data_IF_810351521926
#
_entry.id   IF_810351521926
#
_cell.length_a   1.000
_cell.length_b   1.000
_cell.length_c   1.000
_cell.angle_alpha   90.00
_cell.angle_beta   90.00
_cell.angle_gamma   90.00
#
_symmetry.space_group_name_H-M   'P 1'
#
loop_
_entity.id
_entity.type
_entity.pdbx_description
1 polymer ?
#
# COMPACT_ATOMS: atom_id res chain seq x y z
N UNK A 1 -7.82 32.01 6.61
CA UNK A 1 -7.39 30.31 6.28
C UNK A 1 -7.65 30.26 5.01
N UNK A 2 -7.64 30.15 3.79
CA UNK A 2 -8.13 29.64 2.64
C UNK A 2 -8.46 28.44 2.24
N UNK A 3 -9.82 28.00 2.50
CA UNK A 3 -10.23 26.34 2.75
C UNK A 3 -10.41 26.22 1.17
N UNK A 4 -9.44 26.56 0.44
CA UNK A 4 -9.29 26.44 -0.96
C UNK A 4 -8.10 25.42 -1.14
N UNK A 5 -7.70 24.46 -1.12
CA UNK A 5 -6.97 23.54 -1.81
C UNK A 5 -7.06 23.67 -3.17
N UNK A 6 -6.13 24.05 -4.24
CA UNK A 6 -6.23 23.40 -6.08
C UNK A 6 -6.04 22.08 -5.58
N UNK A 7 -6.25 21.29 -6.85
CA UNK A 7 -5.84 19.75 -7.09
C UNK A 7 -4.66 20.32 -7.82
N UNK A 8 -3.49 19.59 -8.12
CA UNK A 8 -2.27 20.27 -8.83
C UNK A 8 -2.67 19.03 -10.57
N UNK A 9 -3.39 17.99 -10.29
CA UNK A 9 -3.76 17.24 -11.96
C UNK A 9 -5.07 16.15 -11.52
N UNK A 10 -5.32 16.68 -12.25
CA UNK A 10 -6.97 16.44 -12.98
C UNK A 10 -7.07 14.81 -12.69
N UNK A 11 -7.72 14.37 -11.78
CA UNK A 11 -8.46 13.29 -11.56
C UNK A 11 -8.58 11.93 -12.71
N UNK A 12 -9.22 12.63 -13.85
CA UNK A 12 -9.47 11.96 -15.02
C UNK A 12 -8.44 11.40 -16.31
N UNK A 13 -7.67 12.86 -16.66
CA UNK A 13 -6.72 12.81 -17.18
C UNK A 13 -4.97 12.66 -17.02
N UNK A 14 -4.71 13.27 -15.50
CA UNK A 14 -3.75 13.53 -15.24
C UNK A 14 -2.76 14.77 -15.47
N UNK A 15 -3.67 15.49 -16.27
CA UNK A 15 -3.06 17.04 -16.67
C UNK A 15 -3.23 18.27 -15.87
N UNK A 16 -2.24 18.75 -15.89
CA UNK A 16 -2.17 20.09 -14.93
C UNK A 16 -3.07 21.16 -15.21
N UNK A 17 -3.72 21.46 -16.60
CA UNK A 17 -4.47 22.69 -16.74
C UNK A 17 -5.98 22.82 -16.15
N UNK A 18 -5.73 22.70 -14.87
CA UNK A 18 -6.90 22.73 -14.45
C UNK A 18 -7.55 24.78 -13.97
N UNK A 19 -8.72 24.79 -13.87
CA UNK A 19 -9.20 26.08 -13.03
C UNK A 19 -10.33 26.00 -12.35
N UNK A 20 -10.17 26.83 -11.56
CA UNK A 20 -11.74 26.99 -10.89
C UNK A 20 -13.01 27.25 -11.57
N UNK A 21 -14.59 26.38 -11.77
CA UNK A 21 -15.19 26.97 -12.35
C UNK A 21 -16.24 27.62 -11.11
N UNK A 22 -16.98 28.12 -12.29
CA UNK A 22 -18.12 29.61 -12.02
C UNK A 22 -19.30 28.67 -10.93
N UNK A 23 -19.53 27.30 -11.14
CA UNK A 23 -20.08 26.43 -10.43
C UNK A 23 -20.51 26.65 -8.74
N UNK A 24 -19.09 27.21 -8.21
CA UNK A 24 -19.26 27.23 -6.61
C UNK A 24 -18.04 26.72 -6.10
N UNK A 25 -18.18 26.67 -4.76
CA UNK A 25 -17.07 26.13 -4.08
C UNK A 25 -16.52 25.16 -4.27
N UNK A 26 -14.97 25.03 -4.31
CA UNK A 26 -14.53 23.90 -4.72
C UNK A 26 -14.72 23.14 -6.42
N UNK A 27 -15.45 23.36 -6.91
CA UNK A 27 -15.85 23.44 -8.19
C UNK A 27 -15.01 23.92 -9.49
N UNK A 28 -14.25 22.91 -10.09
CA UNK A 28 -13.22 23.04 -11.29
C UNK A 28 -13.07 22.17 -12.21
N UNK A 29 -12.43 22.75 -13.17
CA UNK A 29 -12.74 22.25 -14.29
C UNK A 29 -11.16 22.18 -15.38
N UNK A 30 -10.92 20.95 -16.19
CA UNK A 30 -9.85 20.75 -16.91
C UNK A 30 -10.18 21.01 -17.99
N UNK A 31 -8.91 22.05 -18.83
CA UNK A 31 -8.96 22.32 -20.04
C UNK A 31 -8.69 21.01 -20.86
N UNK A 32 -7.73 20.34 -20.64
CA UNK A 32 -7.13 18.64 -21.92
C UNK A 32 -7.81 18.22 -21.89
N UNK A 33 -8.94 18.11 -20.79
CA UNK A 33 -10.26 16.34 -20.90
C UNK A 33 -11.35 17.23 -21.17
N UNK A 34 -12.10 18.43 -20.89
CA UNK A 34 -13.11 19.42 -20.67
C UNK A 34 -14.20 18.33 -20.01
N UNK A 35 -13.76 18.49 -18.71
CA UNK A 35 -14.30 17.84 -17.56
C UNK A 35 -14.43 18.57 -16.66
N UNK A 36 -15.74 18.72 -15.93
CA UNK A 36 -15.62 19.60 -14.35
C UNK A 36 -15.81 18.64 -13.42
N UNK A 37 -16.06 18.86 -12.31
CA UNK A 37 -15.57 17.85 -10.66
C UNK A 37 -15.61 18.73 -9.77
N UNK A 38 -16.40 18.56 -8.32
CA UNK A 38 -15.89 19.09 -7.21
C UNK A 38 -15.66 18.33 -6.08
N UNK A 39 -14.39 19.15 -5.55
CA UNK A 39 -13.61 18.68 -4.45
C UNK A 39 -14.60 18.82 -2.80
N UNK A 40 -14.29 18.21 -1.85
CA UNK A 40 -14.64 18.55 -0.13
C UNK A 40 -13.53 18.31 0.22
N UNK A 41 -13.06 19.43 1.55
CA UNK A 41 -12.33 18.61 2.40
C UNK A 41 -13.20 18.44 3.32
N UNK A 42 -13.11 17.23 4.05
CA UNK A 42 -14.06 16.07 5.22
C UNK A 42 -13.26 16.05 5.97
N UNK A 43 -12.22 16.83 6.39
CA UNK A 43 -11.82 16.93 7.72
C UNK A 43 -10.45 16.29 7.67
N UNK A 44 -9.96 15.72 9.00
CA UNK A 44 -8.74 14.90 9.16
C UNK A 44 -9.28 13.45 9.80
N UNK A 45 -8.51 12.47 9.35
CA UNK A 45 -9.73 11.22 9.53
C UNK A 45 -9.07 10.68 10.56
N UNK A 46 -9.87 9.56 11.18
CA UNK A 46 -9.54 9.63 12.86
C UNK A 46 -8.37 8.35 12.45
N UNK A 47 -8.30 7.67 11.69
CA UNK A 47 -6.69 6.99 11.44
C UNK A 47 -5.36 7.93 11.74
N UNK A 48 -5.87 8.91 11.41
CA UNK A 48 -4.48 9.93 11.41
C UNK A 48 -4.01 10.25 13.14
N UNK A 49 -5.25 10.03 13.97
CA UNK A 49 -5.30 10.37 15.07
C UNK A 49 -4.96 8.85 16.39
N UNK A 50 -5.01 7.73 16.15
CA UNK A 50 -4.83 6.62 16.18
C UNK A 50 -3.24 6.68 15.91
N UNK A 51 -2.24 6.98 16.60
CA UNK A 51 -1.10 6.73 16.56
C UNK A 51 -0.63 5.10 17.26
N UNK A 52 -0.56 4.33 16.24
CA UNK A 52 1.23 3.73 16.29
C UNK A 52 1.43 2.98 17.69
N UNK A 53 1.08 3.55 18.68
CA UNK A 53 1.02 3.01 20.17
C UNK A 53 1.08 1.31 20.27
N UNK A 54 0.14 0.48 19.19
CA UNK A 54 0.37 -0.83 18.95
C UNK A 54 1.03 -1.58 18.26
N UNK A 55 2.46 -0.79 18.18
CA UNK A 55 3.52 -1.50 17.71
C UNK A 55 4.44 -2.39 18.65
N UNK A 56 4.10 -2.59 19.62
CA UNK A 56 4.37 -3.51 20.51
C UNK A 56 3.65 -4.76 20.87
N UNK A 57 3.46 -5.94 19.41
CA UNK A 57 3.79 -7.57 19.48
C UNK A 57 4.78 -7.52 18.50
N UNK A 58 6.27 -7.70 18.87
CA UNK A 58 7.15 -8.44 18.12
C UNK A 58 6.85 -9.96 19.00
N UNK A 59 6.41 -10.87 18.08
CA UNK A 59 6.42 -12.13 18.53
C UNK A 59 7.80 -12.62 18.36
N UNK A 60 8.41 -12.43 19.16
CA UNK A 60 10.07 -13.08 19.25
C UNK A 60 10.33 -14.28 19.85
N UNK A 61 9.56 -15.59 19.13
CA UNK A 61 9.66 -16.48 19.32
C UNK A 61 11.06 -16.83 19.64
N UNK A 62 11.08 -16.96 21.00
CA UNK A 62 12.24 -17.21 22.14
C UNK A 62 11.98 -18.78 21.99
N UNK A 63 12.50 -19.88 21.36
CA UNK A 63 12.92 -21.18 21.59
C UNK A 63 12.77 -21.61 23.05
N UNK A 64 11.76 -22.53 23.41
CA UNK A 64 11.61 -23.58 23.91
C UNK A 64 11.52 -24.62 23.39
N UNK A 65 13.09 -24.80 23.64
CA UNK A 65 13.35 -26.37 23.95
C UNK A 65 12.35 -27.50 23.80
N UNK A 66 12.91 -28.37 22.63
CA UNK A 66 12.12 -29.81 22.48
C UNK A 66 13.10 -30.67 22.35
N UNK A 67 14.14 -30.72 23.49
CA UNK A 67 15.20 -32.21 22.70
C UNK A 67 14.30 -33.13 23.27
N UNK A 68 14.91 -34.49 22.43
CA UNK A 68 15.00 -35.67 22.47
C UNK A 68 13.82 -36.00 21.11
N UNK A 69 14.01 -36.93 20.02
CA UNK A 69 13.71 -38.08 19.67
C UNK A 69 15.04 -38.26 18.83
N UNK A 70 15.77 -39.76 19.30
CA UNK A 70 16.68 -40.30 19.01
C UNK A 70 16.46 -41.59 17.93
N UNK A 71 16.85 -40.63 16.76
CA UNK A 71 16.04 -42.05 15.25
C UNK A 71 17.39 -42.05 14.53
N UNK A 72 18.09 -43.34 15.53
CA UNK A 72 19.05 -43.92 14.43
C UNK A 72 18.68 -44.60 13.23
N UNK A 73 18.45 -44.23 12.22
CA UNK A 73 18.49 -45.60 11.11
C UNK A 73 19.70 -45.71 9.83
N UNK A 74 20.76 -45.94 10.05
CA UNK A 74 21.67 -46.10 8.66
C UNK A 74 20.93 -46.77 7.98
N UNK A 75 21.10 -46.31 6.56
CA UNK A 75 20.18 -47.17 5.25
C UNK A 75 21.06 -46.27 4.07
N UNK A 76 22.22 -46.88 3.73
CA UNK A 76 23.23 -47.18 2.38
C UNK A 76 22.47 -46.48 1.65
N UNK A 77 23.14 -45.64 0.58
CA UNK A 77 24.28 -45.52 -0.64
C UNK A 77 23.10 -45.74 -2.38
N UNK A 78 23.54 -45.13 -3.04
CA UNK A 78 23.45 -45.34 -4.70
C UNK A 78 22.30 -44.42 -5.09
N UNK A 79 22.07 -43.77 -6.47
CA UNK A 79 22.69 -43.51 -7.06
C UNK A 79 22.96 -42.54 -8.08
N UNK A 80 23.97 -41.17 -8.08
CA UNK A 80 24.54 -41.35 -9.66
C UNK A 80 23.34 -40.44 -10.31
N UNK A 81 23.52 -39.18 -10.81
CA UNK A 81 24.37 -38.46 -11.73
C UNK A 81 23.68 -39.16 -13.49
N UNK A 82 22.99 -37.84 -14.06
CA UNK A 82 22.79 -38.03 -15.47
C UNK A 82 21.71 -38.66 -16.20
N UNK A 83 20.83 -37.79 -16.79
CA UNK A 83 20.83 -37.68 -18.64
C UNK A 83 20.14 -36.67 -18.87
N UNK A 84 20.56 -35.58 -19.96
CA UNK A 84 20.24 -35.16 -20.86
C UNK A 84 19.14 -35.89 -21.95
N UNK A 85 18.39 -35.86 -22.33
CA UNK A 85 17.97 -35.99 -23.85
C UNK A 85 17.02 -34.62 -24.15
N UNK A 86 17.31 -33.58 -25.13
CA UNK A 86 17.17 -33.74 -26.26
C UNK A 86 15.88 -33.43 -27.13
#
# INVERSE_FOLDING_TARGET
MSERAAPFHCPYCGDEDLWPSEEGHGAWECAACNRAFRLKFLGLLSRGFENRESGGAQDTGTAADRTDDDGTASGSANTREGSLSS
#
